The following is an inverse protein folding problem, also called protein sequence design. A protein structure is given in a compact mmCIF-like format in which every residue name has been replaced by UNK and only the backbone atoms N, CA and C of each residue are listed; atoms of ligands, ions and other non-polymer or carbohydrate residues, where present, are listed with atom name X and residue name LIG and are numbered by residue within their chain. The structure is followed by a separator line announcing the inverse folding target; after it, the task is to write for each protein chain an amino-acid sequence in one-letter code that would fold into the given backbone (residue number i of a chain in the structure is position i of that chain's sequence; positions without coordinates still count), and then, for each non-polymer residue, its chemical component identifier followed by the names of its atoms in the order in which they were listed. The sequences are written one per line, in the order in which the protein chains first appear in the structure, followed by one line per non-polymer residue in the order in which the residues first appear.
data_IF_459341147049
#
_entry.id   IF_459341147049
#
_cell.length_a   1.000
_cell.length_b   1.000
_cell.length_c   1.000
_cell.angle_alpha   90.00
_cell.angle_beta   90.00
_cell.angle_gamma   90.00
#
_symmetry.space_group_name_H-M   'P 1'
#
loop_
_entity.id
_entity.type
_entity.pdbx_description
1 polymer ?
#
# COMPACT_ATOMS: atom_id res chain seq x y z
N UNK A 1 12.09 20.60 19.59
CA UNK A 1 12.09 20.14 20.39
C UNK A 1 10.75 19.05 19.91
N UNK A 2 11.56 17.92 19.57
CA UNK A 2 10.51 16.72 19.07
C UNK A 2 10.70 15.85 20.06
N UNK A 3 9.75 15.56 21.14
CA UNK A 3 9.55 14.69 22.06
C UNK A 3 8.32 14.19 22.13
N UNK A 4 8.71 13.07 21.28
CA UNK A 4 7.19 11.81 21.39
C UNK A 4 7.37 11.02 22.66
N UNK A 5 7.28 11.27 23.78
CA UNK A 5 7.18 10.43 25.02
C UNK A 5 6.05 9.38 24.39
N UNK A 6 6.79 8.40 24.14
CA UNK A 6 6.01 7.22 23.67
C UNK A 6 5.68 6.23 25.00
N UNK A 7 4.54 6.30 24.80
CA UNK A 7 4.34 6.23 26.44
C UNK A 7 4.37 4.96 27.22
N UNK A 8 5.27 5.35 28.12
CA UNK A 8 5.58 4.79 29.32
C UNK A 8 5.21 3.36 29.88
N UNK A 9 4.14 3.40 29.57
CA UNK A 9 3.08 2.26 30.55
C UNK A 9 3.09 1.16 28.98
N UNK A 10 3.59 1.36 28.07
CA UNK A 10 3.31 0.38 27.22
C UNK A 10 4.90 -0.73 27.44
N UNK A 11 5.31 0.31 28.19
CA UNK A 11 7.23 -0.92 28.44
C UNK A 11 6.93 -1.78 29.67
N UNK A 12 5.76 -0.88 30.67
CA UNK A 12 5.98 -1.47 31.88
C UNK A 12 5.03 -2.46 31.97
N UNK A 13 3.90 -2.56 31.40
CA UNK A 13 3.22 -4.01 31.23
C UNK A 13 2.98 -4.73 30.14
N UNK A 14 4.18 -4.73 29.60
CA UNK A 14 4.75 -5.88 28.35
C UNK A 14 4.46 -7.24 28.87
N UNK A 15 3.64 -7.31 29.25
CA UNK A 15 3.18 -8.96 29.90
C UNK A 15 3.88 -9.85 28.59
N UNK A 16 4.84 -11.13 29.75
CA UNK A 16 5.54 -11.38 29.20
C UNK A 16 4.91 -12.67 28.08
N UNK A 17 4.99 -13.13 26.92
CA UNK A 17 4.40 -13.10 25.29
C UNK A 17 3.94 -14.63 26.17
N UNK A 18 2.71 -15.05 25.35
CA UNK A 18 2.42 -15.92 26.04
C UNK A 18 3.43 -17.58 24.91
N UNK A 19 3.80 -17.25 23.96
CA UNK A 19 4.99 -17.32 22.60
C UNK A 19 5.93 -16.90 22.41
N UNK A 20 6.95 -17.90 22.42
CA UNK A 20 7.90 -17.59 22.05
C UNK A 20 8.54 -17.41 20.69
N UNK A 21 9.05 -16.07 19.91
CA UNK A 21 9.22 -16.47 18.16
C UNK A 21 10.44 -17.11 18.19
N UNK A 22 10.52 -18.25 17.57
CA UNK A 22 11.80 -18.73 17.04
C UNK A 22 12.52 -18.10 17.28
N UNK A 23 14.12 -17.79 17.05
CA UNK A 23 15.45 -17.78 17.14
C UNK A 23 16.06 -17.33 15.80
N UNK A 24 15.18 -18.53 14.45
CA UNK A 24 15.77 -18.25 13.59
C UNK A 24 14.33 -17.82 12.20
N UNK A 25 14.17 -17.04 11.34
CA UNK A 25 13.47 -17.14 10.69
C UNK A 25 13.74 -17.32 9.11
N UNK A 26 13.57 -18.60 8.31
CA UNK A 26 13.91 -18.94 7.40
C UNK A 26 13.07 -18.50 6.22
N UNK A 27 14.20 -17.20 4.90
CA UNK A 27 13.27 -16.69 4.26
C UNK A 27 13.09 -17.90 3.05
N UNK A 28 11.71 -18.01 2.47
CA UNK A 28 11.27 -19.24 1.48
C UNK A 28 12.34 -18.99 0.21
N UNK A 29 12.52 -19.70 -0.79
CA UNK A 29 13.41 -19.45 -1.59
C UNK A 29 12.99 -19.00 -2.76
N UNK A 30 11.25 -18.91 -3.12
CA UNK A 30 10.86 -17.74 -3.99
C UNK A 30 11.00 -16.71 -3.76
N UNK A 31 10.80 -16.44 -2.18
CA UNK A 31 10.73 -14.70 -1.84
C UNK A 31 12.10 -14.07 -2.44
N UNK A 32 12.01 -13.00 -3.05
CA UNK A 32 12.81 -11.82 -3.79
C UNK A 32 12.55 -10.84 -2.19
N UNK A 33 13.52 -9.96 -2.37
CA UNK A 33 13.30 -8.39 -1.85
C UNK A 33 13.88 -7.67 -2.68
N UNK A 34 13.85 -7.82 -4.22
CA UNK A 34 14.39 -6.79 -4.73
C UNK A 34 12.89 -5.84 -5.00
N UNK A 35 12.90 -4.70 -5.11
CA UNK A 35 11.86 -3.74 -6.07
C UNK A 35 11.01 -4.67 -6.68
N UNK A 36 10.31 -4.06 -7.02
CA UNK A 36 9.20 -4.66 -8.60
C UNK A 36 9.86 -4.01 -9.50
N UNK A 37 9.75 -4.21 -10.85
CA UNK A 37 10.53 -3.53 -12.12
C UNK A 37 9.50 -2.47 -11.94
N UNK A 38 10.17 -1.79 -13.09
CA UNK A 38 9.79 -0.16 -13.36
C UNK A 38 8.70 0.01 -14.04
N UNK A 39 6.93 0.25 -13.54
CA UNK A 39 6.18 0.16 -14.31
C UNK A 39 6.51 0.80 -15.92
N UNK A 40 6.11 0.09 -16.91
CA UNK A 40 6.30 0.63 -18.46
C UNK A 40 4.93 2.09 -18.41
N UNK A 41 5.16 2.87 -19.36
CA UNK A 41 4.65 3.93 -20.10
C UNK A 41 3.44 2.83 -20.80
N UNK A 42 2.27 3.52 -20.15
CA UNK A 42 0.94 3.01 -20.72
C UNK A 42 0.19 3.44 -22.19
N UNK A 43 0.89 2.74 -23.25
CA UNK A 43 0.42 2.75 -24.64
C UNK A 43 -0.99 3.43 -24.72
N UNK A 44 -1.09 4.81 -24.64
CA UNK A 44 -2.75 5.17 -24.43
C UNK A 44 -2.92 5.96 -25.98
N UNK A 45 -3.73 4.93 -27.10
CA UNK A 45 -3.55 5.58 -28.24
C UNK A 45 -5.29 6.10 -28.06
N UNK A 46 -6.16 6.24 -27.14
CA UNK A 46 -7.34 6.75 -26.58
C UNK A 46 -7.21 7.69 -25.80
N UNK A 47 -7.69 9.01 -26.76
CA UNK A 47 -7.84 10.36 -26.29
C UNK A 47 -8.19 10.85 -25.19
N UNK A 48 -9.18 9.91 -25.09
CA UNK A 48 -10.20 9.48 -23.55
C UNK A 48 -9.89 8.06 -22.96
N UNK A 49 -9.35 7.78 -21.65
CA UNK A 49 -8.86 6.35 -21.15
C UNK A 49 -10.79 6.57 -21.14
N UNK A 50 -10.26 5.15 -21.05
CA UNK A 50 -11.59 4.20 -20.39
C UNK A 50 -12.15 4.51 -19.39
N UNK A 51 -10.93 4.72 -18.08
CA UNK A 51 -10.81 4.53 -16.76
C UNK A 51 -11.11 6.46 -16.33
N UNK A 52 -11.72 7.02 -16.98
CA UNK A 52 -12.55 8.02 -16.75
C UNK A 52 -14.39 7.74 -17.16
N UNK A 53 -14.42 6.65 -16.66
CA UNK A 53 -15.92 6.30 -16.48
C UNK A 53 -16.56 7.24 -15.15
N UNK A 54 -17.39 8.14 -15.84
CA UNK A 54 -17.86 9.52 -15.15
C UNK A 54 -17.97 10.38 -15.60
N UNK A 55 -16.91 10.99 -16.69
CA UNK A 55 -17.09 12.00 -17.21
C UNK A 55 -17.83 12.64 -18.63
N UNK A 56 -18.48 11.18 -19.25
CA UNK A 56 -19.51 11.23 -19.74
C UNK A 56 -20.05 12.91 -20.16
N UNK A 57 -19.86 13.44 -21.32
CA UNK A 57 -20.93 14.91 -21.66
C UNK A 57 -21.55 14.11 -22.98
N UNK A 58 -23.13 14.82 -22.70
CA UNK A 58 -23.65 14.50 -24.34
C UNK A 58 -24.31 16.07 -24.55
N UNK A 59 -24.55 16.45 -25.35
CA UNK A 59 -25.36 17.68 -25.72
C UNK A 59 -25.20 18.60 -24.67
N UNK A 60 -24.02 18.99 -24.11
CA UNK A 60 -23.61 19.46 -22.83
C UNK A 60 -23.84 19.37 -21.68
N UNK A 61 -24.62 18.32 -21.52
CA UNK A 61 -24.82 17.53 -20.30
C UNK A 61 -24.05 16.31 -19.24
N UNK A 62 -23.41 16.40 -18.36
CA UNK A 62 -23.22 15.31 -17.81
C UNK A 62 -23.56 14.24 -17.54
N UNK A 63 -23.33 12.77 -17.81
CA UNK A 63 -23.87 11.65 -17.72
C UNK A 63 -23.11 10.92 -16.85
N UNK A 64 -23.52 10.35 -15.19
CA UNK A 64 -22.60 9.22 -14.39
C UNK A 64 -23.39 8.12 -14.12
N UNK A 65 -22.75 7.14 -14.33
CA UNK A 65 -23.48 5.79 -14.10
C UNK A 65 -23.40 5.40 -12.44
#
# INVERSE_FOLDING_TARGET
MLETSRQPAHFLIMEKRATKRPETFEKPAHWTSEPPPKPEKPEMDEELSPTRYGDWVKDGIAIDF
#
